data_IF_333930314726
#
_entry.id   IF_333930314726
#
_cell.length_a   1.000
_cell.length_b   1.000
_cell.length_c   1.000
_cell.angle_alpha   90.00
_cell.angle_beta   90.00
_cell.angle_gamma   90.00
#
_symmetry.space_group_name_H-M   'P 1'
#
loop_
_entity.id
_entity.type
_entity.pdbx_description
1 polymer ?
#
# COMPACT_ATOMS: atom_id res chain seq x y z
N UNK A 1 -22.24 -21.41 2.43
CA UNK A 1 -22.10 -19.94 2.56
C UNK A 1 -20.79 -20.07 3.53
N UNK A 2 -19.91 -19.12 2.92
CA UNK A 2 -18.89 -19.03 3.86
C UNK A 2 -18.80 -17.46 4.64
N UNK A 3 -19.53 -17.63 5.64
CA UNK A 3 -19.58 -16.63 6.47
C UNK A 3 -18.44 -16.26 7.24
N UNK A 4 -18.21 -14.95 6.63
CA UNK A 4 -16.78 -13.85 7.17
C UNK A 4 -17.53 -13.86 8.50
N UNK A 5 -17.02 -13.59 9.34
CA UNK A 5 -16.79 -13.38 10.29
C UNK A 5 -16.86 -11.82 10.88
N UNK A 6 -17.40 -11.25 11.38
CA UNK A 6 -17.78 -9.89 11.51
C UNK A 6 -16.37 -9.40 12.62
N UNK A 7 -15.68 -10.27 13.23
CA UNK A 7 -14.64 -9.99 13.33
C UNK A 7 -13.48 -9.55 12.57
N UNK A 8 -13.62 -10.52 10.84
CA UNK A 8 -12.63 -10.96 10.04
C UNK A 8 -12.92 -9.67 9.05
N UNK A 9 -14.58 -9.08 8.82
CA UNK A 9 -14.53 -7.40 8.41
C UNK A 9 -13.89 -6.63 8.72
N UNK A 10 -14.23 -6.77 10.28
CA UNK A 10 -13.43 -5.28 11.19
C UNK A 10 -11.92 -5.02 10.72
N UNK A 11 -10.96 -6.68 11.17
CA UNK A 11 -9.65 -6.75 10.16
C UNK A 11 -9.66 -6.38 9.23
N UNK A 12 -10.12 -6.39 8.07
CA UNK A 12 -10.56 -6.21 7.09
C UNK A 12 -10.26 -4.95 6.71
N UNK A 13 -11.39 -4.01 7.33
CA UNK A 13 -11.77 -2.80 7.12
C UNK A 13 -10.72 -1.88 7.59
N UNK A 14 -10.39 -2.23 8.70
CA UNK A 14 -8.94 -1.52 8.94
C UNK A 14 -7.62 -1.41 8.39
N UNK A 15 -7.22 -3.06 7.83
CA UNK A 15 -6.16 -3.16 6.89
C UNK A 15 -6.53 -1.97 6.04
N UNK A 16 -7.45 -1.79 4.84
CA UNK A 16 -8.02 -1.09 3.98
C UNK A 16 -8.01 0.41 3.96
N UNK A 17 -8.42 0.77 5.48
CA UNK A 17 -8.56 2.10 5.84
C UNK A 17 -6.92 2.68 5.78
N UNK A 18 -5.83 1.71 6.65
CA UNK A 18 -4.63 1.80 6.80
C UNK A 18 -3.84 1.86 5.09
N UNK A 19 -4.20 1.26 4.54
CA UNK A 19 -3.38 1.57 2.95
C UNK A 19 -3.73 2.36 2.39
N UNK A 20 -5.13 2.61 2.76
CA UNK A 20 -5.81 4.05 2.00
C UNK A 20 -5.18 5.19 2.65
N UNK A 21 -5.35 5.36 3.67
CA UNK A 21 -4.06 6.06 4.38
C UNK A 21 -2.76 6.38 4.00
N UNK A 22 -1.99 5.34 3.09
CA UNK A 22 -0.81 5.44 2.69
C UNK A 22 -0.48 6.20 1.44
N UNK A 23 -1.97 5.55 0.75
CA UNK A 23 -2.19 5.97 -0.67
C UNK A 23 -2.73 7.63 -0.59
N UNK A 24 -2.98 8.13 0.16
CA UNK A 24 -3.77 9.43 -0.35
C UNK A 24 -2.44 10.26 0.55
N UNK A 25 -1.53 10.31 1.59
CA UNK A 25 -0.40 10.51 1.72
C UNK A 25 0.54 11.30 0.46
N UNK A 26 0.59 9.64 -0.07
CA UNK A 26 1.23 10.03 -1.54
C UNK A 26 0.47 10.07 -2.68
N UNK A 27 -0.52 10.65 -3.10
CA UNK A 27 -1.17 11.16 -4.29
C UNK A 27 -1.25 9.64 -5.47
N UNK A 28 -1.37 8.55 -4.50
CA UNK A 28 -1.77 7.38 -5.06
C UNK A 28 -3.17 7.17 -5.98
N UNK A 29 -3.70 8.49 -6.63
CA UNK A 29 -4.65 8.07 -7.10
C UNK A 29 -5.35 6.71 -6.94
N UNK A 30 -5.33 5.86 -8.18
CA UNK A 30 -5.55 5.18 -8.79
C UNK A 30 -5.72 3.94 -7.27
N UNK A 31 -4.23 3.70 -6.18
CA UNK A 31 -4.75 3.01 -5.15
C UNK A 31 -5.75 3.48 -4.63
N UNK A 32 -6.16 4.53 -3.95
CA UNK A 32 -7.31 4.67 -3.52
C UNK A 32 -8.17 4.49 -4.08
N UNK A 33 -8.40 4.98 -5.06
CA UNK A 33 -9.89 4.20 -5.66
C UNK A 33 -10.25 2.70 -5.72
N UNK A 34 -8.62 1.83 -5.78
CA UNK A 34 -9.07 0.36 -5.20
C UNK A 34 -9.43 0.29 -3.82
N UNK A 35 -8.96 0.97 -2.80
CA UNK A 35 -8.91 1.04 -1.50
C UNK A 35 -10.81 1.20 -1.55
N UNK A 36 -11.49 1.97 -2.18
CA UNK A 36 -12.50 2.51 -2.14
C UNK A 36 -13.65 1.66 -2.54
N UNK A 37 -13.04 0.67 -3.74
CA UNK A 37 -13.81 -0.47 -4.44
C UNK A 37 -13.89 -1.48 -3.49
N UNK A 38 -12.62 -1.76 -2.75
CA UNK A 38 -12.69 -2.37 -1.39
C UNK A 38 -13.27 -2.99 -0.43
N UNK A 39 -13.20 -1.56 0.34
CA UNK A 39 -14.63 -0.95 1.36
C UNK A 39 -16.05 -1.30 1.32
N UNK A 40 -16.12 -1.09 -0.35
CA UNK A 40 -17.46 -0.68 -0.61
C UNK A 40 -17.74 -2.50 -0.93
N UNK A 41 -16.79 -3.33 -1.73
CA UNK A 41 -17.08 -4.74 -2.00
C UNK A 41 -17.15 -5.58 -0.20
N UNK A 42 -16.62 -5.25 0.88
CA UNK A 42 -16.69 -5.31 2.14
C UNK A 42 -18.01 -5.22 2.94
N UNK A 43 -18.45 -3.79 2.60
CA UNK A 43 -19.86 -3.38 2.85
C UNK A 43 -21.10 -4.14 2.43
N UNK A 44 -20.71 -4.59 0.99
CA UNK A 44 -21.81 -5.42 0.40
C UNK A 44 -22.01 -6.81 0.74
N UNK A 45 -23.05 -7.79 1.74
CA UNK A 45 -22.84 -8.62 2.19
C UNK A 45 -22.96 -9.74 0.88
N UNK A 46 -23.29 -9.51 -0.14
CA UNK A 46 -23.13 -9.95 -1.55
C UNK A 46 -22.05 -10.87 -2.28
N UNK A 47 -21.15 -10.03 -2.04
CA UNK A 47 -19.89 -9.30 -2.63
C UNK A 47 -19.10 -10.78 -2.85
N UNK A 48 -18.91 -10.79 -1.39
CA UNK A 48 -17.70 -11.35 -1.21
C UNK A 48 -18.86 -13.09 0.10
N UNK A 49 -19.14 -14.02 -0.56
CA UNK A 49 -19.98 -15.12 -0.62
C UNK A 49 -19.40 -16.10 -0.65
N UNK A 50 -18.32 -16.26 -0.97
CA UNK A 50 -17.40 -17.51 -1.33
C UNK A 50 -15.85 -17.62 -0.60
N UNK A 51 -15.65 -18.55 -0.14
CA UNK A 51 -14.29 -18.63 -0.41
C UNK A 51 -13.42 -18.23 -1.20
N UNK A 52 -13.45 -18.24 -2.38
CA UNK A 52 -12.59 -18.06 -3.14
C UNK A 52 -12.76 -16.66 -3.74
N UNK A 53 -13.48 -15.97 -3.27
CA UNK A 53 -13.93 -14.33 -3.26
C UNK A 53 -13.08 -13.80 -2.08
N UNK A 54 -12.94 -14.44 -0.86
CA UNK A 54 -12.39 -14.07 -0.10
C UNK A 54 -10.80 -14.37 -0.10
N UNK A 55 -10.26 -15.50 -1.03
CA UNK A 55 -8.92 -15.52 -1.06
C UNK A 55 -8.63 -14.67 -2.23
N UNK A 56 -9.71 -14.01 -3.05
CA UNK A 56 -9.13 -12.86 -4.48
C UNK A 56 -8.69 -11.88 -3.54
N UNK A 57 -9.93 -11.36 -2.86
CA UNK A 57 -9.18 -10.20 -1.98
C UNK A 57 -8.25 -10.10 -0.85
N UNK A 58 -8.08 -11.09 -0.46
CA UNK A 58 -6.53 -11.54 0.46
C UNK A 58 -5.61 -11.52 -0.76
N UNK A 59 -5.40 -12.01 -1.78
CA UNK A 59 -4.29 -11.61 -2.92
C UNK A 59 -4.29 -10.41 -3.31
N UNK A 60 -5.47 -9.69 -3.85
CA UNK A 60 -5.65 -8.38 -4.24
C UNK A 60 -5.00 -7.58 -3.61
N UNK A 61 -5.08 -7.23 -2.04
CA UNK A 61 -4.83 -7.13 -0.88
C UNK A 61 -3.27 -6.61 -0.55
N UNK A 62 -2.70 -8.34 -0.94
CA UNK A 62 -0.80 -8.66 -0.80
C UNK A 62 -0.40 -7.98 -1.85
N UNK A 63 -0.90 -7.90 -3.42
CA UNK A 63 -0.32 -7.56 -4.19
C UNK A 63 -0.91 -5.68 -4.09
N UNK A 64 -1.30 -5.32 -3.49
CA UNK A 64 -1.26 -3.50 -3.11
C UNK A 64 -0.12 -3.74 -2.08
N UNK A 65 -0.06 -4.11 -1.28
CA UNK A 65 0.86 -3.93 -0.29
C UNK A 65 2.08 -3.91 -1.06
N UNK A 66 2.46 -4.89 -1.65
CA UNK A 66 3.92 -5.03 -2.49
C UNK A 66 4.11 -4.16 -3.19
N UNK A 67 3.05 -3.78 -4.17
CA UNK A 67 3.19 -2.06 -4.90
C UNK A 67 3.31 -1.33 -4.43
N UNK A 68 2.82 -1.02 -3.04
CA UNK A 68 3.45 0.20 -1.92
C UNK A 68 5.28 0.32 -1.79
N UNK A 69 4.94 -1.21 -0.81
CA UNK A 69 6.52 -1.63 -0.44
C UNK A 69 7.74 -0.98 -1.30
N UNK A 70 7.26 -1.93 -2.66
CA UNK A 70 8.46 -1.27 -3.87
C UNK A 70 8.31 0.09 -4.26
N UNK A 71 7.57 0.72 -4.30
CA UNK A 71 8.04 2.21 -4.23
C UNK A 71 8.53 2.87 -3.23
N UNK A 72 7.86 2.69 -1.88
CA UNK A 72 8.96 2.96 -0.88
C UNK A 72 10.25 2.69 -0.22
N UNK A 73 10.81 1.50 -0.74
CA UNK A 73 12.00 1.55 -1.40
C UNK A 73 12.51 1.91 -2.40
N UNK A 74 12.05 2.32 -3.32
CA UNK A 74 12.87 3.02 -4.46
C UNK A 74 12.80 4.70 -3.90
N UNK A 75 12.04 5.39 -3.63
CA UNK A 75 12.08 6.39 -2.93
C UNK A 75 13.05 6.48 -1.81
N UNK A 76 13.07 5.47 -0.96
CA UNK A 76 14.16 5.36 0.21
C UNK A 76 15.38 5.55 -0.50
N UNK A 77 15.75 4.94 -2.07
CA UNK A 77 17.19 4.80 -2.35
C UNK A 77 17.10 6.21 -3.24
N UNK A 78 16.46 6.58 -4.00
CA UNK A 78 16.37 7.87 -4.08
C UNK A 78 17.01 9.41 -3.52
N UNK A 79 16.24 8.95 -2.25
CA UNK A 79 16.61 10.00 -1.32
C UNK A 79 18.19 10.10 -0.26
N UNK A 80 18.37 8.48 -0.30
CA UNK A 80 19.72 8.06 0.56
C UNK A 80 20.94 8.44 -0.09
N UNK A 81 20.98 8.35 -0.95
CA UNK A 81 21.80 8.08 -2.22
C UNK A 81 22.50 9.34 -2.23
N UNK A 82 23.77 10.14 -1.90
CA UNK A 82 24.26 11.36 -2.46
C UNK A 82 24.79 11.33 -4.03
N UNK A 83 24.97 10.11 -4.54
CA UNK A 83 25.63 10.13 -5.87
C UNK A 83 24.34 9.91 -7.04
N UNK A 84 24.76 11.07 -7.68
CA UNK A 84 23.98 11.74 -8.62
C UNK A 84 23.58 10.61 -9.35
N UNK A 85 24.44 9.17 -10.00
CA UNK A 85 24.40 8.11 -10.81
C UNK A 85 23.23 7.35 -9.97
N UNK A 86 23.11 7.27 -8.98
CA UNK A 86 22.02 6.17 -8.11
C UNK A 86 21.11 7.09 -8.03
N UNK A 87 20.85 8.49 -7.89
CA UNK A 87 19.92 8.54 -7.88
C UNK A 87 19.04 8.37 -9.17
N UNK A 88 19.95 8.55 -10.53
CA UNK A 88 19.57 8.40 -11.90
C UNK A 88 18.61 7.06 -12.10
N UNK A 89 19.83 6.04 -11.80
CA UNK A 89 19.18 4.64 -11.51
C UNK A 89 18.13 4.13 -10.64
N UNK A 90 17.62 5.21 -9.65
CA UNK A 90 16.47 4.74 -8.69
C UNK A 90 15.35 5.27 -9.83
N UNK A 91 15.58 6.27 -10.45
CA UNK A 91 14.43 7.17 -11.27
C UNK A 91 14.17 7.14 -12.03
N UNK A 92 15.00 5.73 -13.02
CA UNK A 92 14.85 5.49 -14.34
C UNK A 92 13.78 3.83 -14.21
N UNK A 93 14.64 3.27 -12.79
CA UNK A 93 13.64 2.19 -12.33
C UNK A 93 12.11 2.82 -11.64
N UNK A 94 12.29 3.52 -10.80
CA UNK A 94 10.75 4.01 -10.50
C UNK A 94 10.07 4.75 -11.85
N UNK A 95 10.35 5.76 -12.90
CA UNK A 95 10.03 5.84 -14.00
C UNK A 95 9.20 4.15 -14.90
N UNK A 96 10.03 3.46 -14.79
CA UNK A 96 9.76 2.54 -15.94
C UNK A 96 8.71 1.17 -14.92
N UNK A 97 8.87 1.09 -14.05
CA UNK A 97 8.36 0.11 -12.81
C UNK A 97 7.37 0.56 -12.17
N UNK A 98 6.74 2.22 -11.89
CA UNK A 98 5.70 2.30 -11.07
C UNK A 98 5.16 3.76 -11.52
N UNK A 99 3.63 3.21 -11.77
CA UNK A 99 3.04 3.64 -12.83
C UNK A 99 2.32 5.27 -12.11
N UNK A 100 3.02 5.70 -11.37
CA UNK A 100 2.72 6.79 -10.18
C UNK A 100 4.03 7.17 -9.31
N UNK A 101 5.23 6.56 -10.07
CA UNK A 101 6.49 7.12 -9.57
C UNK A 101 6.60 9.09 -9.17
N UNK A 102 6.13 9.56 -10.46
CA UNK A 102 6.45 10.80 -10.43
C UNK A 102 4.96 11.61 -9.57
N UNK A 103 4.05 10.83 -8.94
CA UNK A 103 3.08 11.49 -8.05
C UNK A 103 3.44 11.26 -6.53
N UNK A 104 4.74 10.11 -6.71
CA UNK A 104 5.00 9.84 -5.15
C UNK A 104 6.19 11.07 -5.01
N UNK A 105 7.20 10.97 -5.59
CA UNK A 105 8.16 11.79 -5.69
C UNK A 105 8.44 12.97 -5.56
N UNK A 106 7.03 13.49 -5.37
CA UNK A 106 6.93 15.18 -5.11
C UNK A 106 7.82 15.59 -3.78
N UNK A 107 8.69 16.49 -3.89
CA UNK A 107 9.14 16.79 -2.83
C UNK A 107 8.47 17.68 -2.33
N UNK A 108 7.59 17.50 -0.73
CA UNK A 108 7.05 18.31 0.47
C UNK A 108 7.89 18.94 -0.03
N UNK A 109 8.33 20.18 -0.37
CA UNK A 109 8.68 21.14 0.25
C UNK A 109 9.88 21.78 1.61
N UNK A 110 8.58 20.89 2.51
CA UNK A 110 8.59 21.36 4.00
C UNK A 110 9.35 20.51 4.61
N UNK A 111 9.59 18.97 4.42
CA UNK A 111 10.67 18.08 5.15
C UNK A 111 12.03 18.10 4.59
N UNK A 112 12.58 18.12 5.48
CA UNK A 112 14.28 17.62 5.27
C UNK A 112 14.17 15.76 4.83
N UNK A 113 15.16 15.78 4.24
CA UNK A 113 15.66 14.46 4.06
C UNK A 113 15.37 13.02 5.18
N UNK A 114 15.54 13.34 6.51
CA UNK A 114 15.94 13.06 7.32
C UNK A 114 14.41 12.98 7.84
N UNK A 115 13.75 13.36 7.94
CA UNK A 115 12.11 13.71 8.31
C UNK A 115 11.91 12.82 7.05
N UNK A 116 11.87 12.85 5.51
CA UNK A 116 11.15 11.82 4.70
C UNK A 116 11.62 10.50 4.72
N UNK A 117 13.01 10.00 5.47
CA UNK A 117 13.23 8.97 5.60
C UNK A 117 12.51 8.57 6.63
N UNK A 118 12.12 9.00 7.82
CA UNK A 118 11.44 8.05 8.85
C UNK A 118 10.05 8.31 8.25
N UNK A 119 9.64 9.20 7.62
CA UNK A 119 8.34 8.50 7.28
C UNK A 119 8.29 7.56 5.95
N UNK A 120 9.30 7.51 5.61
CA UNK A 120 9.57 6.09 4.43
C UNK A 120 9.31 4.86 5.70
N UNK A 121 10.24 4.63 6.32
CA UNK A 121 10.60 3.91 7.46
C UNK A 121 9.64 3.36 8.01
N UNK A 122 8.95 3.94 8.58
CA UNK A 122 7.27 4.01 9.64
C UNK A 122 6.40 3.32 8.59
N UNK A 123 6.18 4.57 6.90
CA UNK A 123 4.93 3.43 6.04
C UNK A 123 5.61 1.91 5.93
N UNK A 124 6.95 1.88 5.42
CA UNK A 124 7.26 0.28 5.33
C UNK A 124 7.31 -0.52 6.83
N UNK A 125 7.52 0.12 8.11
CA UNK A 125 7.21 -0.72 8.97
C UNK A 125 5.16 -1.46 9.33
N UNK A 126 4.26 -0.29 9.07
CA UNK A 126 3.25 -0.64 9.18
C UNK A 126 2.67 -1.59 7.77
N UNK A 127 3.03 -1.58 6.55
CA UNK A 127 3.07 -2.36 5.53
C UNK A 127 3.10 -3.97 5.93
N UNK A 128 4.19 -4.01 6.56
CA UNK A 128 4.34 -5.17 7.39
C UNK A 128 3.91 -5.50 8.19
N UNK A 129 3.68 -5.03 9.42
CA UNK A 129 2.61 -5.39 10.38
C UNK A 129 1.12 -5.45 9.82
N UNK A 130 0.55 -4.97 8.98
CA UNK A 130 -0.86 -5.03 7.87
C UNK A 130 -0.37 -6.59 6.88
N UNK A 131 0.41 -6.58 6.33
CA UNK A 131 0.51 -8.10 5.89
C UNK A 131 0.10 -9.16 6.55
N UNK A 132 1.33 -9.11 8.02
CA UNK A 132 1.20 -10.03 9.14
C UNK A 132 -0.38 -10.53 9.52
N UNK A 133 -1.15 -9.34 9.95
CA UNK A 133 -2.59 -9.60 9.86
C UNK A 133 -3.47 -9.97 8.90
N UNK A 134 -3.52 -9.68 7.63
CA UNK A 134 -3.94 -10.53 6.19
C UNK A 134 -3.57 -11.76 6.46
N UNK A 135 -2.03 -12.11 6.77
CA UNK A 135 -1.99 -14.00 6.89
C UNK A 135 -2.47 -14.71 7.85
N UNK A 136 -2.49 -13.70 8.91
CA UNK A 136 -3.45 -14.23 10.06
C UNK A 136 -4.67 -14.74 10.29
N UNK A 137 -5.54 -13.82 9.30
CA UNK A 137 -6.93 -13.70 8.82
C UNK A 137 -6.97 -15.27 8.05
N UNK A 138 -7.05 -16.26 8.74
CA UNK A 138 -7.11 -17.79 8.07
C UNK A 138 -8.80 -18.00 8.00
N UNK A 139 -9.34 -18.97 7.41
CA UNK A 139 -10.79 -19.07 7.62
C UNK A 139 -11.46 -18.90 8.26
#
# INVERSE_FOLDING_TARGET
MYKITERHKGDLDFIINELKNICIKRNYNDAVIKCNLFLYELSDENEISSVEDFKKFKNSTITLIDELRFTIKTEIRYVLFPIPDIKQDAFEMGKKYMKNFLQWVKPDSNYTEAEVMKILEDELYRLDEIERIVFKINN
#
